data_IF_785285367452
#
_entry.id   IF_785285367452
#
_cell.length_a   1.000
_cell.length_b   1.000
_cell.length_c   1.000
_cell.angle_alpha   90.00
_cell.angle_beta   90.00
_cell.angle_gamma   90.00
#
_symmetry.space_group_name_H-M   'P 1'
#
loop_
_entity.id
_entity.type
_entity.pdbx_description
1 polymer ?
#
# COMPACT_ATOMS: atom_id res chain seq x y z
N UNK A 1 -14.59 22.78 3.12
CA UNK A 1 -15.43 22.45 2.05
C UNK A 1 -15.27 23.64 1.14
N UNK A 2 -15.24 24.84 1.47
CA UNK A 2 -15.05 26.08 0.83
C UNK A 2 -13.82 26.39 0.20
N UNK A 3 -12.52 25.98 1.06
CA UNK A 3 -11.05 26.24 0.70
C UNK A 3 -10.57 25.31 -0.69
N UNK A 4 -11.07 24.02 -0.42
CA UNK A 4 -10.67 22.99 -1.35
C UNK A 4 -11.14 23.32 -2.42
N UNK A 5 -12.63 23.86 -2.43
CA UNK A 5 -13.08 24.69 -3.92
C UNK A 5 -12.24 25.82 -4.28
N UNK A 6 -12.41 26.27 -3.64
CA UNK A 6 -11.17 27.19 -4.30
C UNK A 6 -9.60 26.84 -4.49
N UNK A 7 -8.95 25.89 -3.94
CA UNK A 7 -7.85 25.30 -4.02
C UNK A 7 -7.99 24.88 -5.63
N UNK A 8 -9.02 24.55 -6.09
CA UNK A 8 -9.15 23.92 -7.54
C UNK A 8 -9.48 25.03 -8.36
N UNK A 9 -10.06 25.92 -8.47
CA UNK A 9 -10.62 27.02 -9.03
C UNK A 9 -9.40 27.61 -9.39
N UNK A 10 -8.11 28.18 -8.37
CA UNK A 10 -7.09 28.62 -8.52
C UNK A 10 -6.04 27.49 -9.35
N UNK A 11 -6.34 26.06 -8.81
CA UNK A 11 -5.25 25.15 -9.90
C UNK A 11 -5.97 24.86 -11.76
N UNK A 12 -6.96 25.49 -11.97
CA UNK A 12 -7.90 25.35 -12.89
C UNK A 12 -7.30 26.97 -13.54
N UNK A 13 -7.22 28.17 -13.10
CA UNK A 13 -6.77 28.92 -13.79
C UNK A 13 -5.23 29.40 -13.53
N UNK A 14 -4.79 28.46 -12.82
CA UNK A 14 -3.35 28.37 -13.26
C UNK A 14 -2.70 26.86 -13.76
N UNK A 15 -3.53 26.42 -14.62
CA UNK A 15 -3.79 25.34 -15.59
C UNK A 15 -2.52 24.77 -16.34
N UNK A 16 -1.55 23.92 -16.06
CA UNK A 16 -0.47 23.52 -17.32
C UNK A 16 -0.56 22.81 -18.26
N UNK A 17 -0.66 22.86 -19.31
CA UNK A 17 -1.22 21.58 -19.92
C UNK A 17 0.29 20.95 -20.33
N UNK A 18 -0.07 19.26 -20.58
CA UNK A 18 1.25 19.42 -19.76
C UNK A 18 2.63 18.71 -18.93
N UNK A 19 1.61 19.47 -18.01
CA UNK A 19 2.20 19.26 -16.89
C UNK A 19 2.04 19.11 -15.53
N UNK A 20 2.57 19.23 -14.28
CA UNK A 20 2.07 18.73 -12.80
C UNK A 20 0.67 19.54 -12.68
N UNK A 21 -0.24 19.36 -12.43
CA UNK A 21 -0.97 20.24 -11.79
C UNK A 21 -2.14 19.47 -10.34
N UNK A 22 -1.60 19.79 -9.41
CA UNK A 22 -1.70 19.17 -8.18
C UNK A 22 -2.38 20.26 -7.10
N UNK A 23 -2.88 19.67 -6.46
CA UNK A 23 -3.53 20.42 -5.13
C UNK A 23 -2.41 19.54 -3.62
N UNK A 24 -1.61 20.15 -3.14
CA UNK A 24 -1.57 19.53 -1.42
C UNK A 24 -2.18 20.70 -0.58
N UNK A 25 -3.24 18.93 0.08
CA UNK A 25 -3.90 20.03 1.32
C UNK A 25 -3.23 19.48 2.68
N UNK A 26 -3.36 20.47 3.24
CA UNK A 26 -2.69 20.17 4.08
C UNK A 26 -3.48 20.51 5.50
N UNK A 27 -3.59 19.76 6.71
CA UNK A 27 -4.99 19.36 7.07
C UNK A 27 -4.43 19.11 8.68
N UNK A 28 -4.38 19.31 10.37
CA UNK A 28 -4.46 18.74 11.72
C UNK A 28 -5.55 18.17 11.89
N UNK A 29 -6.24 17.48 10.81
CA UNK A 29 -7.47 16.23 11.33
C UNK A 29 -8.78 16.89 11.62
N UNK A 30 -8.82 17.88 11.82
CA UNK A 30 -9.99 18.56 12.44
C UNK A 30 -11.40 18.48 10.84
N UNK A 31 -11.50 17.43 10.17
CA UNK A 31 -12.34 18.02 8.94
C UNK A 31 -13.49 18.12 9.62
N UNK A 32 -13.97 19.16 9.99
CA UNK A 32 -15.51 19.00 10.60
C UNK A 32 -16.56 19.14 9.47
N UNK A 33 -16.37 18.35 8.55
CA UNK A 33 -17.11 18.38 7.40
C UNK A 33 -18.24 17.22 7.97
N UNK A 34 -19.76 17.20 7.49
CA UNK A 34 -20.82 16.70 7.82
C UNK A 34 -20.53 15.47 7.01
N UNK A 35 -20.99 14.13 6.90
CA UNK A 35 -21.08 13.24 6.42
C UNK A 35 -21.45 13.68 4.71
N UNK A 36 -22.56 14.22 4.48
CA UNK A 36 -23.06 15.17 3.22
C UNK A 36 -22.05 15.66 2.70
N UNK A 37 -21.18 16.45 2.98
CA UNK A 37 -20.30 17.27 2.82
C UNK A 37 -18.88 16.67 2.35
N UNK A 38 -18.51 15.23 3.24
CA UNK A 38 -17.54 14.76 2.32
C UNK A 38 -17.99 13.86 1.59
N UNK A 39 -19.10 13.32 0.79
CA UNK A 39 -19.50 12.47 -0.23
C UNK A 39 -19.04 13.86 -1.09
N UNK A 40 -19.93 14.77 -0.89
CA UNK A 40 -19.69 15.84 -1.91
C UNK A 40 -17.92 16.46 -2.64
N UNK A 41 -17.40 16.09 -1.63
CA UNK A 41 -16.23 16.83 -1.65
C UNK A 41 -15.08 15.58 -2.13
N UNK A 42 -15.17 14.19 -1.97
CA UNK A 42 -14.72 12.80 -2.74
C UNK A 42 -15.39 12.57 -4.12
N UNK A 43 -16.93 13.53 -4.82
CA UNK A 43 -17.52 13.72 -5.79
C UNK A 43 -16.71 14.94 -6.74
N UNK A 44 -16.25 15.95 -6.03
CA UNK A 44 -15.38 17.08 -6.76
C UNK A 44 -14.30 16.01 -6.86
N UNK A 45 -13.52 16.04 -5.99
CA UNK A 45 -11.78 15.56 -6.16
C UNK A 45 -12.08 14.69 -7.75
N UNK A 46 -12.95 13.51 -7.46
CA UNK A 46 -12.97 12.66 -8.67
C UNK A 46 -13.48 13.65 -10.22
N UNK A 47 -14.58 14.52 -9.89
CA UNK A 47 -14.69 15.43 -11.16
C UNK A 47 -13.91 16.10 -11.09
N UNK A 48 -12.58 16.48 -11.01
CA UNK A 48 -11.84 17.63 -10.55
C UNK A 48 -10.11 16.47 -11.26
N UNK A 49 -9.88 15.49 -11.08
CA UNK A 49 -8.74 14.73 -11.17
C UNK A 49 -8.97 14.10 -12.76
N UNK A 50 -10.57 14.19 -13.65
CA UNK A 50 -10.86 13.87 -14.70
C UNK A 50 -10.25 15.60 -15.65
N UNK A 51 -9.96 16.45 -14.92
CA UNK A 51 -9.85 17.60 -15.95
C UNK A 51 -8.20 17.86 -15.59
N UNK A 52 -7.15 16.54 -15.23
CA UNK A 52 -6.23 16.58 -14.74
C UNK A 52 -5.92 17.34 -13.58
N UNK A 53 -6.22 18.01 -12.64
CA UNK A 53 -5.89 18.54 -11.40
C UNK A 53 -6.39 17.24 -10.74
N UNK A 54 -5.34 16.63 -9.60
CA UNK A 54 -4.92 16.04 -8.49
C UNK A 54 -4.79 16.51 -7.30
N UNK A 55 -5.09 15.49 -6.44
CA UNK A 55 -5.57 16.35 -4.56
C UNK A 55 -4.93 15.26 -3.90
N UNK A 56 -3.51 15.64 -3.16
CA UNK A 56 -2.89 14.76 -2.02
C UNK A 56 -2.81 15.53 -1.18
N UNK A 57 -3.33 14.74 0.14
CA UNK A 57 -3.46 15.13 1.44
C UNK A 57 -2.29 14.59 2.36
N UNK A 58 -2.34 16.32 3.28
CA UNK A 58 -0.84 15.69 4.45
C UNK A 58 -1.36 15.64 5.46
N UNK A 59 -1.52 14.79 6.28
CA UNK A 59 -2.39 15.14 7.87
C UNK A 59 -1.59 15.36 9.03
N UNK A 60 -1.45 16.41 9.81
CA UNK A 60 -0.71 16.80 10.81
C UNK A 60 -1.69 16.64 12.14
N UNK A 61 -1.39 16.56 13.44
CA UNK A 61 -1.67 16.57 14.63
C UNK A 61 -1.98 15.29 15.16
N UNK A 62 -2.35 14.81 16.15
CA UNK A 62 -2.97 13.73 17.33
C UNK A 62 -4.21 13.55 17.62
N UNK A 63 -4.87 14.75 17.22
CA UNK A 63 -6.04 14.64 18.02
C UNK A 63 -7.27 14.84 17.11
N UNK A 64 -8.66 13.85 17.07
CA UNK A 64 -9.38 13.82 16.12
C UNK A 64 -8.84 13.67 14.88
N UNK A 65 -8.19 12.87 14.47
CA UNK A 65 -7.80 12.66 13.45
C UNK A 65 -8.33 11.67 12.54
N UNK A 66 -8.89 11.99 10.90
CA UNK A 66 -9.76 11.30 10.79
C UNK A 66 -8.84 10.37 9.71
N UNK A 67 -7.92 9.31 9.76
CA UNK A 67 -7.22 9.14 8.51
C UNK A 67 -7.65 8.46 7.14
N UNK A 68 -8.87 7.86 7.81
CA UNK A 68 -9.56 6.80 6.59
C UNK A 68 -10.07 7.79 5.26
N UNK A 69 -11.33 8.87 6.33
CA UNK A 69 -11.69 10.02 5.43
C UNK A 69 -10.61 10.97 4.42
N UNK A 70 -9.26 11.01 4.77
CA UNK A 70 -8.31 11.51 4.05
C UNK A 70 -7.35 10.97 3.10
N UNK A 71 -6.68 9.53 3.49
CA UNK A 71 -6.89 8.52 2.78
C UNK A 71 -8.09 8.48 1.38
N UNK A 72 -9.52 8.09 1.63
CA UNK A 72 -10.06 7.83 0.51
C UNK A 72 -10.15 9.32 -0.28
N UNK A 73 -9.94 10.67 0.46
CA UNK A 73 -10.14 11.49 -0.59
C UNK A 73 -8.78 11.82 -1.49
N UNK A 74 -7.91 11.21 -1.09
CA UNK A 74 -6.71 11.36 -1.91
C UNK A 74 -6.86 10.33 -2.47
N UNK A 75 -7.49 9.49 -2.42
CA UNK A 75 -7.67 8.47 -3.34
C UNK A 75 -8.17 8.45 -4.67
N UNK A 76 -9.41 9.13 -4.13
CA UNK A 76 -10.68 9.56 -5.22
C UNK A 76 -10.22 10.91 -5.88
N UNK A 77 -8.77 11.37 -5.84
CA UNK A 77 -8.26 12.94 -6.31
C UNK A 77 -6.72 12.26 -7.20
N UNK A 78 -6.78 11.26 -7.55
CA UNK A 78 -5.30 10.58 -8.35
C UNK A 78 -4.23 11.07 -7.08
N UNK A 79 -4.33 11.08 -6.04
CA UNK A 79 -3.32 11.81 -5.23
C UNK A 79 -2.72 10.40 -4.13
N UNK A 80 -1.75 10.97 -3.51
CA UNK A 80 -1.54 10.25 -2.24
C UNK A 80 -1.55 10.79 -0.56
N UNK A 81 -1.72 9.49 0.39
CA UNK A 81 -1.94 10.32 1.91
C UNK A 81 -0.26 10.16 2.09
N UNK A 82 -0.52 11.29 3.64
CA UNK A 82 0.53 11.06 4.46
C UNK A 82 0.49 11.26 5.40
N UNK A 83 0.37 11.05 6.87
CA UNK A 83 0.55 11.25 7.90
C UNK A 83 1.78 11.95 8.45
N UNK A 84 2.05 13.10 8.63
CA UNK A 84 3.42 13.90 9.30
C UNK A 84 2.91 14.26 10.82
N UNK A 85 3.78 13.52 11.65
CA UNK A 85 3.55 13.37 13.04
C UNK A 85 5.01 13.99 13.75
N UNK A 86 6.24 14.39 12.77
CA UNK A 86 7.55 14.85 13.15
C UNK A 86 7.95 15.60 11.79
N UNK A 87 9.19 16.24 12.06
CA UNK A 87 10.11 17.01 10.73
C UNK A 87 10.90 16.07 10.39
N UNK A 88 11.06 15.13 10.78
CA UNK A 88 11.73 14.03 10.19
C UNK A 88 10.59 13.17 9.01
N UNK A 89 9.88 12.94 9.18
CA UNK A 89 8.81 12.69 8.34
C UNK A 89 8.36 13.57 7.26
N UNK A 90 8.06 14.77 7.89
CA UNK A 90 7.44 15.53 7.10
C UNK A 90 8.94 16.25 6.09
N UNK A 91 10.17 16.21 6.04
CA UNK A 91 11.04 16.19 5.41
C UNK A 91 11.63 14.97 4.44
N UNK A 92 11.40 13.61 4.71
CA UNK A 92 10.78 12.31 3.87
C UNK A 92 9.86 12.69 2.87
N UNK A 93 8.44 13.45 3.32
CA UNK A 93 7.26 13.48 2.54
C UNK A 93 8.26 14.35 1.25
N UNK A 94 8.56 15.50 2.05
CA UNK A 94 8.21 16.95 1.26
C UNK A 94 9.52 16.95 0.67
N UNK A 95 10.66 16.71 0.75
CA UNK A 95 12.17 16.61 0.04
C UNK A 95 12.25 15.48 -0.72
N UNK A 96 11.87 14.35 -0.22
CA UNK A 96 12.73 12.86 -0.48
C UNK A 96 11.98 12.67 -1.59
N UNK A 97 10.85 12.28 -1.28
CA UNK A 97 10.04 12.29 -2.11
C UNK A 97 9.06 13.03 -2.74
N UNK A 98 9.33 13.81 -2.98
CA UNK A 98 8.66 14.76 -3.74
C UNK A 98 8.19 14.31 -4.96
N UNK A 99 9.41 13.89 -5.70
CA UNK A 99 9.55 13.34 -6.92
C UNK A 99 8.56 12.54 -7.08
N UNK A 100 8.06 11.43 -6.46
CA UNK A 100 7.13 10.34 -6.24
C UNK A 100 6.13 10.87 -5.93
N UNK A 101 5.72 11.60 -5.47
CA UNK A 101 4.43 12.58 -4.98
C UNK A 101 3.89 13.40 -6.17
N UNK A 102 4.55 13.84 -7.01
CA UNK A 102 4.48 15.22 -7.75
C UNK A 102 4.23 13.81 -9.50
N UNK A 103 5.54 13.10 -9.55
CA UNK A 103 5.61 12.72 -10.64
C UNK A 103 5.09 11.07 -11.26
N UNK A 104 3.64 11.36 -11.74
CA UNK A 104 3.17 9.93 -11.90
C UNK A 104 3.38 9.60 -13.35
N UNK A 105 4.47 7.96 -13.02
CA UNK A 105 5.07 7.51 -14.50
C UNK A 105 3.91 6.34 -14.43
N UNK A 106 3.21 5.62 -13.69
CA UNK A 106 1.77 4.44 -14.44
C UNK A 106 0.53 4.64 -13.66
N UNK A 107 -0.17 4.98 -14.19
CA UNK A 107 -1.62 5.50 -13.39
C UNK A 107 -2.24 3.71 -13.57
N UNK A 108 -3.42 3.75 -12.92
CA UNK A 108 -4.50 2.32 -12.72
C UNK A 108 -3.36 0.80 -12.67
N UNK A 109 -2.45 1.27 -11.86
CA UNK A 109 -1.57 0.00 -11.31
C UNK A 109 -2.13 -0.97 -10.52
N UNK A 110 -2.56 -2.31 -11.43
CA UNK A 110 -3.11 -3.12 -11.09
C UNK A 110 -2.30 -4.79 -10.74
N UNK A 111 -1.82 -5.06 -9.34
CA UNK A 111 -0.99 -6.48 -9.14
C UNK A 111 -1.76 -7.18 -8.83
N UNK A 112 -1.69 -8.85 -9.26
CA UNK A 112 -2.12 -9.67 -9.20
C UNK A 112 -0.58 -10.83 -8.95
N UNK A 113 -1.18 -12.08 -7.73
CA UNK A 113 -0.31 -12.73 -7.73
C UNK A 113 -0.88 -14.08 -7.77
N UNK A 114 -1.06 -15.07 -8.43
CA UNK A 114 -1.66 -16.30 -8.89
C UNK A 114 -0.58 -17.35 -8.25
N UNK A 115 -1.09 -18.29 -7.28
CA UNK A 115 -0.12 -19.09 -7.01
C UNK A 115 -0.74 -20.74 -7.49
N UNK A 116 0.45 -21.03 -7.03
CA UNK A 116 0.63 -22.71 -8.30
C UNK A 116 -0.03 -24.11 -6.96
N UNK A 117 -1.20 -24.20 -7.33
CA UNK A 117 -1.54 -25.01 -6.36
C UNK A 117 -0.67 -26.14 -6.48
N UNK A 118 0.56 -27.00 -6.90
CA UNK A 118 0.89 -27.86 -6.99
C UNK A 118 2.04 -27.30 -5.92
N UNK A 119 2.28 -26.12 -5.74
CA UNK A 119 3.41 -25.74 -4.67
C UNK A 119 2.92 -25.33 -3.43
N UNK A 120 2.01 -24.15 -3.31
CA UNK A 120 0.85 -23.74 -2.43
C UNK A 120 -0.22 -24.35 -2.02
N UNK A 121 -0.56 -24.64 -0.60
CA UNK A 121 -1.49 -24.84 0.07
C UNK A 121 -2.66 -24.04 0.06
N UNK A 122 -1.69 -23.25 1.26
CA UNK A 122 -2.95 -21.73 1.44
C UNK A 122 -2.23 -20.65 1.46
N UNK A 123 -2.20 -19.59 1.17
CA UNK A 123 -2.07 -18.32 0.77
C UNK A 123 -2.28 -16.79 1.54
N UNK A 124 -2.20 -15.98 2.55
CA UNK A 124 -2.86 -14.60 2.09
C UNK A 124 -2.07 -13.83 2.17
N UNK A 125 -2.64 -12.51 1.80
CA UNK A 125 -1.93 -10.91 1.83
C UNK A 125 -1.94 -10.36 2.39
N UNK A 126 -0.72 -9.61 3.37
CA UNK A 126 -0.85 -8.89 4.69
C UNK A 126 -0.94 -7.54 4.36
N UNK A 127 -1.79 -6.92 5.10
CA UNK A 127 -2.20 -5.58 4.81
C UNK A 127 -2.86 -5.30 3.38
N UNK A 128 -3.16 -4.02 3.03
CA UNK A 128 -4.30 -3.76 1.79
C UNK A 128 -5.58 -4.01 1.58
N UNK A 129 -6.17 -4.32 3.31
CA UNK A 129 -7.48 -4.89 2.77
C UNK A 129 -8.08 -4.11 2.27
N UNK A 130 -7.56 -2.56 2.54
CA UNK A 130 -8.57 -1.22 1.44
C UNK A 130 -8.52 -1.51 -0.20
N UNK A 131 -7.46 -2.02 -0.35
CA UNK A 131 -7.17 -2.00 -2.25
C UNK A 131 -7.28 -3.15 -2.46
N UNK A 132 -7.82 -4.40 -1.72
CA UNK A 132 -8.17 -5.66 -2.45
C UNK A 132 -9.21 -5.17 -3.73
N UNK A 133 -8.48 -5.39 -4.76
CA UNK A 133 -9.30 -5.75 -6.25
C UNK A 133 -10.06 -7.26 -6.44
N UNK A 134 -10.99 -7.21 -6.83
CA UNK A 134 -11.68 -8.66 -6.84
C UNK A 134 -11.01 -9.13 -8.32
N UNK A 135 -10.76 -10.23 -8.62
CA UNK A 135 -10.46 -11.24 -9.93
C UNK A 135 -10.62 -10.92 -11.15
N UNK A 136 -11.97 -10.41 -11.33
CA UNK A 136 -12.50 -9.84 -12.32
C UNK A 136 -12.62 -8.59 -13.01
N UNK A 137 -11.92 -7.79 -11.56
CA UNK A 137 -11.88 -6.23 -12.21
C UNK A 137 -10.28 -5.88 -12.82
N UNK A 138 -9.61 -7.16 -12.71
CA UNK A 138 -7.60 -7.03 -12.72
C UNK A 138 -7.97 -6.38 -14.33
N UNK A 139 -8.36 -6.97 -15.21
CA UNK A 139 -8.59 -6.84 -16.40
C UNK A 139 -9.38 -5.60 -17.26
N UNK A 140 -10.24 -5.41 -15.90
CA UNK A 140 -11.01 -4.05 -15.78
C UNK A 140 -10.37 -2.54 -16.22
N UNK A 141 -9.99 -1.91 -17.69
CA UNK A 141 -9.78 -1.02 -17.40
C UNK A 141 -10.62 0.46 -17.14
N UNK A 142 -12.06 0.25 -16.47
CA UNK A 142 -12.92 1.24 -15.89
C UNK A 142 -12.80 0.98 -14.43
N UNK A 143 -12.27 0.11 -13.98
CA UNK A 143 -11.52 -0.21 -12.21
C UNK A 143 -10.52 0.82 -12.32
N UNK A 144 -10.60 1.63 -11.38
CA UNK A 144 -9.37 2.92 -10.78
C UNK A 144 -8.92 1.57 -10.28
N UNK A 145 -7.87 2.06 -9.95
CA UNK A 145 -6.58 1.88 -9.37
C UNK A 145 -5.24 2.50 -8.97
N UNK A 146 -4.51 2.60 -8.06
CA UNK A 146 -3.34 3.06 -7.30
C UNK A 146 -2.47 3.65 -8.53
N UNK A 147 -1.70 4.62 -8.42
CA UNK A 147 -0.61 5.92 -9.52
C UNK A 147 0.18 5.02 -8.75
N UNK A 148 1.68 5.07 -9.34
CA UNK A 148 2.94 4.90 -8.96
C UNK A 148 3.64 6.36 -9.71
N UNK A 149 4.51 6.91 -8.51
CA UNK A 149 5.08 8.06 -9.14
C UNK A 149 6.85 7.58 -9.02
N UNK A 150 7.40 8.73 -9.00
CA UNK A 150 9.29 8.18 -9.89
C UNK A 150 9.73 7.67 -8.81
N UNK A 151 10.37 7.05 -9.17
CA UNK A 151 11.24 6.35 -7.81
C UNK A 151 10.15 5.34 -6.55
N UNK A 152 9.17 5.70 -6.95
CA UNK A 152 8.63 5.20 -5.97
C UNK A 152 8.71 3.40 -5.86
N UNK A 153 8.65 2.36 -4.84
CA UNK A 153 8.69 1.45 -4.32
C UNK A 153 7.74 1.02 -3.92
N UNK A 154 6.98 -0.18 -4.15
CA UNK A 154 5.87 -0.82 -3.58
C UNK A 154 6.29 -2.53 -3.08
N UNK A 155 5.93 -2.80 -1.63
CA UNK A 155 6.01 -4.63 -1.45
C UNK A 155 5.03 -4.69 -1.01
N UNK A 156 4.91 -5.70 -1.61
CA UNK A 156 2.97 -6.79 -1.28
C UNK A 156 3.30 -7.99 -0.89
N UNK A 157 3.78 -8.28 0.66
CA UNK A 157 3.78 -9.48 1.26
C UNK A 157 2.73 -10.54 1.59
N UNK A 158 3.36 -11.57 1.16
CA UNK A 158 2.44 -12.69 1.12
C UNK A 158 2.46 -14.10 1.66
N UNK A 159 1.89 -14.38 3.17
CA UNK A 159 2.27 -15.11 3.97
C UNK A 159 1.88 -16.59 2.66
N UNK A 160 2.77 -17.99 2.55
CA UNK A 160 2.07 -18.98 1.96
C UNK A 160 2.14 -19.72 2.74
N UNK A 161 1.73 -21.39 2.78
CA UNK A 161 1.98 -22.87 3.31
C UNK A 161 2.31 -23.22 2.00
N UNK A 162 3.25 -23.89 2.08
CA UNK A 162 3.82 -25.32 0.76
C UNK A 162 2.87 -26.15 1.12
N UNK A 163 2.84 -27.02 0.18
CA UNK A 163 2.37 -27.80 -0.48
C UNK A 163 3.05 -29.21 0.63
N UNK A 164 2.24 -30.11 1.48
CA UNK A 164 2.53 -31.13 2.17
C UNK A 164 2.87 -30.68 3.67
N UNK A 165 2.88 -28.72 3.91
CA UNK A 165 3.10 -28.40 5.30
C UNK A 165 1.92 -28.04 6.07
N UNK A 166 1.87 -27.99 7.56
CA UNK A 166 0.44 -28.05 8.48
C UNK A 166 0.01 -26.55 7.84
N UNK A 167 -0.99 -26.54 7.91
CA UNK A 167 -1.93 -25.40 7.21
C UNK A 167 -2.95 -24.43 8.14
N UNK A 168 -3.46 -23.83 7.97
CA UNK A 168 -4.08 -22.72 9.13
C UNK A 168 -5.27 -23.30 8.90
N UNK A 169 -6.08 -23.79 7.76
CA UNK A 169 -7.26 -24.11 7.96
C UNK A 169 -7.51 -25.72 7.84
N UNK A 170 -8.54 -26.31 8.62
CA UNK A 170 -8.61 -27.39 8.34
C UNK A 170 -8.74 -28.27 6.42
N UNK A 171 -8.20 -29.28 6.33
CA UNK A 171 -8.57 -29.50 4.66
C UNK A 171 -10.03 -29.56 4.51
N UNK A 172 -10.25 -29.10 2.86
CA UNK A 172 -11.64 -29.31 2.65
C UNK A 172 -11.82 -30.78 2.36
N UNK A 173 -12.81 -31.48 2.30
CA UNK A 173 -12.99 -32.93 2.42
C UNK A 173 -13.40 -33.23 0.78
N UNK A 174 -13.56 -32.02 -0.31
CA UNK A 174 -13.65 -32.35 -1.82
C UNK A 174 -13.16 -31.33 -2.87
N UNK A 175 -12.16 -30.83 -2.16
CA UNK A 175 -10.79 -29.74 -2.81
C UNK A 175 -9.86 -30.85 -2.72
N UNK A 176 -9.83 -31.59 -4.39
CA UNK A 176 -8.82 -32.03 -5.41
C UNK A 176 -8.28 -31.07 -5.79
N UNK A 177 -6.91 -30.63 -5.77
CA UNK A 177 -6.14 -29.82 -6.06
C UNK A 177 -5.65 -30.23 -7.72
N UNK A 178 -6.06 -29.75 -8.59
CA UNK A 178 -5.70 -30.15 -9.74
C UNK A 178 -4.21 -30.22 -10.15
N UNK A 179 -4.02 -31.38 -10.98
CA UNK A 179 -2.48 -31.95 -11.16
C UNK A 179 -2.03 -30.80 -11.53
N UNK A 180 -1.36 -30.23 -11.29
CA UNK A 180 -0.57 -28.76 -12.27
C UNK A 180 0.86 -29.46 -13.43
N UNK A 181 -0.19 -29.66 -14.47
CA UNK A 181 0.34 -29.90 -15.91
C UNK A 181 1.67 -29.51 -15.87
N UNK A 182 3.17 -29.38 -15.97
CA UNK A 182 4.27 -28.86 -16.43
C UNK A 182 4.68 -28.48 -15.65
N UNK A 183 4.71 -27.23 -15.10
CA UNK A 183 4.88 -25.87 -14.35
C UNK A 183 4.85 -25.99 -12.79
N UNK A 184 5.90 -27.51 -12.44
CA UNK A 184 6.23 -27.68 -11.46
C UNK A 184 7.28 -27.15 -10.73
N UNK A 185 8.16 -26.24 -11.40
CA UNK A 185 9.54 -25.46 -10.60
C UNK A 185 8.64 -23.82 -10.22
N UNK A 186 7.66 -23.57 -10.53
CA UNK A 186 7.01 -22.34 -10.63
C UNK A 186 5.96 -22.24 -9.35
N UNK A 187 6.28 -21.17 -8.36
CA UNK A 187 5.76 -20.96 -7.68
C UNK A 187 4.43 -20.66 -7.30
N UNK A 188 4.51 -19.07 -7.82
CA UNK A 188 3.65 -18.59 -8.64
C UNK A 188 3.51 -17.80 -10.05
N UNK A 189 2.69 -17.27 -10.30
CA UNK A 189 2.74 -16.03 -11.37
C UNK A 189 2.63 -14.28 -11.23
N UNK A 190 3.14 -13.38 -11.24
CA UNK A 190 2.97 -12.05 -11.10
C UNK A 190 2.43 -11.72 -12.10
N UNK A 191 1.61 -10.50 -12.06
CA UNK A 191 0.69 -10.28 -13.27
C UNK A 191 1.21 -8.58 -12.96
N UNK A 192 1.42 -7.54 -13.22
CA UNK A 192 1.15 -6.33 -13.21
C UNK A 192 0.54 -5.62 -14.62
N UNK A 193 -0.52 -4.60 -14.18
CA UNK A 193 -1.32 -4.37 -15.39
C UNK A 193 -0.96 -2.59 -15.09
N UNK A 194 -0.88 -1.87 -15.81
CA UNK A 194 -0.59 -0.12 -15.55
C UNK A 194 -1.23 0.47 -17.01
N UNK A 195 -1.35 1.77 -16.69
CA UNK A 195 -1.57 2.52 -18.07
C UNK A 195 -0.31 3.09 -18.10
N UNK A 196 0.71 3.41 -19.02
CA UNK A 196 1.38 4.50 -18.94
C UNK A 196 1.21 6.39 -18.56
N UNK A 197 1.58 6.94 -17.88
CA UNK A 197 1.18 8.30 -17.08
C UNK A 197 0.79 9.44 -19.01
N UNK A 198 1.46 9.01 -19.65
CA UNK A 198 1.66 9.72 -20.63
C UNK A 198 0.39 9.22 -21.83
N UNK A 199 -0.60 8.58 -20.73
CA UNK A 199 -1.79 7.72 -21.45
C UNK A 199 -1.77 6.78 -22.73
N UNK A 200 -2.75 5.94 -22.65
CA UNK A 200 -2.81 5.17 -24.11
C UNK A 200 -3.54 3.41 -23.61
N UNK A 201 -3.52 2.73 -24.06
CA UNK A 201 -3.83 1.14 -23.85
C UNK A 201 -3.28 0.80 -22.85
N UNK A 202 -3.60 0.01 -22.08
CA UNK A 202 -2.89 -0.78 -20.58
C UNK A 202 -2.42 -1.66 -21.39
N UNK A 203 -0.97 -1.61 -20.57
CA UNK A 203 0.07 -2.92 -20.70
C UNK A 203 0.21 -3.93 -19.67
N UNK A 204 0.24 -5.20 -19.82
CA UNK A 204 0.48 -6.26 -18.88
C UNK A 204 2.31 -6.44 -18.48
N UNK A 205 2.39 -6.77 -17.50
CA UNK A 205 3.88 -7.67 -17.20
C UNK A 205 3.47 -8.87 -16.50
N UNK A 206 3.99 -9.56 -17.43
CA UNK A 206 4.06 -11.43 -16.63
C UNK A 206 5.57 -11.80 -16.18
N UNK A 207 5.08 -11.90 -14.76
CA UNK A 207 6.82 -12.70 -14.51
C UNK A 207 6.44 -14.05 -13.55
N UNK A 208 7.04 -15.46 -14.18
CA UNK A 208 6.67 -16.61 -13.54
C UNK A 208 7.51 -16.46 -11.97
N UNK A 209 7.17 -17.06 -11.04
CA UNK A 209 8.00 -16.81 -9.90
C UNK A 209 8.79 -18.38 -9.57
N UNK A 210 10.38 -18.21 -9.50
CA UNK A 210 10.60 -19.36 -9.18
C UNK A 210 10.30 -20.31 -7.60
N UNK A 211 10.34 -21.77 -7.41
CA UNK A 211 9.88 -22.09 -5.88
C UNK A 211 11.69 -22.08 -5.58
N UNK A 212 12.61 -21.41 -6.06
CA UNK A 212 13.72 -21.28 -5.52
C UNK A 212 13.42 -20.56 -3.83
N UNK A 213 13.76 -20.45 -2.98
CA UNK A 213 14.10 -19.91 -2.26
C UNK A 213 15.64 -19.20 -2.00
N UNK A 214 15.63 -17.80 -2.32
CA UNK A 214 16.81 -17.03 -2.07
C UNK A 214 17.01 -16.22 -0.94
N UNK A 215 18.39 -15.33 -0.54
CA UNK A 215 18.77 -15.06 0.69
C UNK A 215 17.67 -13.75 0.71
N UNK A 216 16.63 -13.21 1.91
CA UNK A 216 16.12 -12.36 1.96
C UNK A 216 17.02 -11.24 2.31
N UNK A 217 16.74 -9.89 1.19
CA UNK A 217 17.14 -8.73 1.42
C UNK A 217 16.74 -8.20 2.69
N UNK A 218 17.76 -7.43 3.26
CA UNK A 218 17.10 -6.58 4.51
C UNK A 218 15.83 -5.99 4.77
N UNK A 219 15.63 -5.33 3.23
CA UNK A 219 14.54 -4.38 3.23
C UNK A 219 13.11 -5.66 3.13
N UNK A 220 13.16 -7.00 2.60
CA UNK A 220 12.44 -7.66 2.84
C UNK A 220 12.12 -8.19 4.02
N UNK A 221 13.17 -8.34 4.73
CA UNK A 221 12.87 -8.72 6.48
C UNK A 221 12.55 -7.51 7.29
N UNK A 222 12.72 -6.19 7.02
CA UNK A 222 12.21 -5.05 7.62
C UNK A 222 11.08 -5.11 7.66
N UNK A 223 10.81 -5.74 6.41
CA UNK A 223 8.82 -5.46 5.76
C UNK A 223 8.32 -6.54 6.79
N UNK A 224 8.80 -7.70 6.76
CA UNK A 224 8.17 -9.16 7.22
C UNK A 224 8.36 -8.38 8.97
N UNK A 225 8.85 -7.88 9.76
CA UNK A 225 9.36 -7.86 11.03
C UNK A 225 7.93 -6.43 11.30
N UNK A 226 7.71 -5.71 10.24
CA UNK A 226 6.66 -4.20 10.22
C UNK A 226 5.29 -5.30 10.09
N UNK A 227 4.91 -5.81 8.99
CA UNK A 227 3.91 -6.78 9.10
C UNK A 227 3.84 -7.46 10.23
N UNK A 228 4.91 -8.30 10.70
CA UNK A 228 4.50 -9.02 12.18
C UNK A 228 4.26 -8.64 13.07
N UNK A 229 4.65 -7.21 13.72
CA UNK A 229 4.30 -6.19 14.62
C UNK A 229 2.81 -5.97 14.46
N UNK A 230 2.30 -5.28 13.32
CA UNK A 230 0.85 -4.89 13.07
C UNK A 230 -0.05 -6.14 13.35
N UNK A 231 0.26 -7.56 12.92
CA UNK A 231 -0.64 -8.79 13.50
C UNK A 231 -0.51 -9.11 14.61
N UNK A 232 0.75 -8.43 15.87
CA UNK A 232 0.72 -8.99 16.98
C UNK A 232 -0.18 -7.65 17.49
N UNK A 233 -0.40 -6.78 17.35
CA UNK A 233 -1.12 -5.45 17.61
C UNK A 233 -2.51 -6.00 17.61
N UNK A 234 -2.74 -6.17 15.89
CA UNK A 234 -4.27 -6.78 15.92
C UNK A 234 -5.00 -7.80 17.25
N UNK A 235 -3.87 -8.62 17.64
CA UNK A 235 -4.28 -9.62 19.20
C UNK A 235 -4.72 -10.61 18.38
N UNK A 236 -5.75 -11.01 17.42
CA UNK A 236 -6.73 -12.33 17.45
C UNK A 236 -5.41 -13.33 17.21
N UNK A 237 -4.25 -13.67 17.73
CA UNK A 237 -3.09 -14.29 17.69
C UNK A 237 -3.00 -15.33 16.57
N UNK A 238 -3.87 -15.28 15.47
CA UNK A 238 -4.27 -16.65 14.90
C UNK A 238 -3.41 -16.73 13.86
N UNK A 239 -2.55 -16.24 13.33
CA UNK A 239 -1.66 -16.21 12.20
C UNK A 239 -0.16 -15.53 13.00
N UNK A 240 0.01 -15.38 14.12
CA UNK A 240 1.32 -14.99 14.43
C UNK A 240 2.71 -16.22 14.64
N UNK A 241 1.39 -17.21 14.86
CA UNK A 241 2.39 -17.85 15.24
C UNK A 241 3.31 -18.40 16.83
N UNK A 242 4.64 -18.46 17.09
CA UNK A 242 5.58 -18.62 18.06
C UNK A 242 6.18 -17.30 17.92
N UNK A 243 6.27 -16.10 16.82
CA UNK A 243 6.88 -15.31 16.68
C UNK A 243 6.44 -14.15 17.83
N UNK A 244 6.98 -13.67 19.34
CA UNK A 244 7.26 -12.70 19.63
C UNK A 244 7.31 -11.46 19.76
N UNK A 245 7.19 -10.47 20.57
CA UNK A 245 7.36 -9.03 20.19
C UNK A 245 9.02 -8.85 20.33
N UNK A 246 9.58 -9.29 20.99
CA UNK A 246 10.93 -9.67 21.13
C UNK A 246 11.96 -10.12 19.98
N UNK A 247 11.17 -11.30 19.38
CA UNK A 247 11.38 -11.97 17.78
C UNK A 247 11.27 -10.86 16.41
N UNK A 248 10.16 -10.28 16.84
CA UNK A 248 10.15 -8.58 16.05
C UNK A 248 11.27 -7.67 16.34
N UNK A 249 11.12 -6.78 17.08
CA UNK A 249 12.11 -6.26 17.63
C UNK A 249 14.40 -6.83 17.10
N UNK A 250 14.06 -8.62 17.06
CA UNK A 250 15.17 -8.52 16.92
C UNK A 250 15.61 -8.32 15.33
N UNK A 251 14.33 -9.19 14.69
CA UNK A 251 14.14 -8.91 13.05
C UNK A 251 15.11 -7.63 12.81
N UNK A 252 13.67 -6.53 12.97
CA UNK A 252 13.82 -5.33 12.43
C UNK A 252 15.22 -4.70 13.13
N UNK A 253 15.83 -5.14 14.00
CA UNK A 253 17.18 -4.65 14.17
C UNK A 253 18.08 -5.01 13.26
N UNK A 254 17.84 -6.41 13.29
CA UNK A 254 19.32 -6.85 12.25
C UNK A 254 18.76 -6.51 10.74
N UNK A 255 17.76 -5.89 10.48
CA UNK A 255 17.51 -6.05 8.93
C UNK A 255 17.21 -4.24 8.61
N UNK A 256 17.39 -3.78 9.81
CA UNK A 256 17.75 -1.84 9.89
C UNK A 256 18.17 -1.34 8.20
N UNK A 257 19.74 -1.31 8.08
CA UNK A 257 19.89 -1.28 7.07
C UNK A 257 20.60 0.12 6.54
N UNK A 258 20.74 1.08 5.87
CA UNK A 258 20.89 2.39 5.92
C UNK A 258 19.69 3.01 6.35
N UNK A 259 19.80 4.11 6.96
CA UNK A 259 18.72 4.47 7.97
C UNK A 259 18.59 5.90 8.03
N UNK A 260 18.61 6.64 6.83
CA UNK A 260 18.96 8.01 6.74
C UNK A 260 18.08 8.99 7.91
N UNK A 261 16.91 8.52 7.61
CA UNK A 261 15.67 9.55 8.82
C UNK A 261 15.77 9.08 9.99
N UNK A 262 16.32 7.76 10.27
CA UNK A 262 16.01 6.99 11.46
C UNK A 262 14.90 6.87 12.05
N UNK A 263 13.58 6.48 10.89
CA UNK A 263 12.50 6.19 10.84
C UNK A 263 12.24 4.42 11.17
N UNK A 264 13.36 3.19 10.58
CA UNK A 264 13.69 2.19 11.14
C UNK A 264 13.72 2.06 12.45
N UNK A 265 14.85 2.47 12.88
CA UNK A 265 15.37 2.41 14.22
C UNK A 265 13.58 3.05 14.77
N UNK A 266 13.59 4.14 14.85
CA UNK A 266 12.45 4.68 15.59
C UNK A 266 11.00 3.14 15.57
N UNK A 267 10.86 2.66 14.66
CA UNK A 267 9.85 1.19 14.67
C UNK A 267 11.15 0.00 15.67
N UNK A 268 11.77 0.04 15.79
CA UNK A 268 12.41 -0.82 16.61
C UNK A 268 12.15 -0.40 18.32
N UNK A 269 11.89 0.75 18.33
CA UNK A 269 11.56 1.49 19.70
C UNK A 269 10.09 1.15 19.89
N UNK A 270 9.44 1.38 19.34
CA UNK A 270 8.16 1.15 19.10
C UNK A 270 7.44 -0.15 19.22
N UNK A 271 7.91 -1.22 18.66
CA UNK A 271 8.47 -2.23 19.33
C UNK A 271 8.53 -2.79 20.84
N UNK A 272 9.71 -2.50 20.85
CA UNK A 272 10.01 -2.01 22.35
C UNK A 272 9.09 -1.77 23.69
N UNK A 273 8.60 -0.63 23.12
CA UNK A 273 8.10 0.18 24.24
C UNK A 273 6.61 -0.88 24.03
N UNK A 274 6.02 -1.31 23.05
CA UNK A 274 4.73 -2.34 22.95
C UNK A 274 4.94 -3.62 23.91
N UNK A 275 6.57 -4.41 23.82
CA UNK A 275 6.63 -5.31 24.49
C UNK A 275 6.87 -4.98 26.54
N UNK A 276 7.11 -4.04 26.74
CA UNK A 276 7.40 -3.06 28.31
C UNK A 276 5.43 -2.96 28.43
N UNK A 277 4.80 -3.14 27.70
CA UNK A 277 3.47 -2.91 28.10
C UNK A 277 1.88 -3.80 28.17
N UNK A 278 2.97 -5.01 27.07
CA UNK A 278 2.13 -6.03 27.48
C UNK A 278 2.80 -6.86 28.74
N UNK A 279 1.36 -7.12 29.99
CA UNK A 279 1.91 -7.60 30.85
C UNK A 279 2.40 -9.44 31.03
#
# INVERSE_FOLDING_TARGET
ASGIELAYQMAREGFIEQGINRILLATDGDFNVGVSDFDSLKQMAVEQRKSGVSLTTLGFGVDNYNEHLMEQLADAGDGNYAYIDTLREARKVLVDQLSSTLAVVARDVKVQVEFNPAQVSEYRLLGYENRALKREDFNNDKVDAGEIGAGHTLTALYEIVPKGEQGWLEPLRYASAPAAQGQSAELAMLRVRYKPAAGGASRLIERPVASQSAKASDDLRFCAAVAAFAQQLKGDGRYTGSMTLQDTAALARSARGDDPFGLRNEFVQLVEVAQSLKP
#
